data_IF_023679571237
#
_entry.id   IF_023679571237
#
_cell.length_a   1.000
_cell.length_b   1.000
_cell.length_c   1.000
_cell.angle_alpha   90.00
_cell.angle_beta   90.00
_cell.angle_gamma   90.00
#
_symmetry.space_group_name_H-M   'P 1'
#
loop_
_entity.id
_entity.type
_entity.pdbx_description
1 polymer ?
#
# COMPACT_ATOMS: atom_id res chain seq x y z
N UNK A 1 -38.59 1.91 -18.00
CA UNK A 1 -37.85 0.84 -17.92
C UNK A 1 -36.49 1.35 -17.64
N UNK A 2 -35.97 1.33 -16.04
CA UNK A 2 -34.86 1.60 -15.89
C UNK A 2 -33.54 0.69 -16.08
N UNK A 3 -32.91 0.52 -17.54
CA UNK A 3 -31.78 -0.24 -17.52
C UNK A 3 -30.98 -0.34 -16.40
N UNK A 4 -31.01 -1.40 -15.37
CA UNK A 4 -30.44 -2.29 -14.26
C UNK A 4 -28.92 -2.15 -14.75
N UNK A 5 -28.93 -1.18 -15.17
CA UNK A 5 -27.20 -0.97 -15.23
C UNK A 5 -26.17 -1.44 -14.42
N UNK A 6 -25.82 -2.57 -13.78
CA UNK A 6 -25.28 -2.76 -12.50
C UNK A 6 -23.75 -2.58 -12.66
N UNK A 7 -23.30 -2.19 -11.22
CA UNK A 7 -22.16 -1.48 -11.03
C UNK A 7 -21.04 -1.80 -11.89
N UNK A 8 -20.72 -0.36 -11.75
CA UNK A 8 -19.29 -0.37 -12.63
C UNK A 8 -18.08 -1.73 -11.92
N UNK A 9 -16.96 -1.70 -12.81
CA UNK A 9 -16.29 -2.70 -11.97
C UNK A 9 -15.12 -1.33 -11.13
N UNK A 10 -15.38 -0.30 -11.48
CA UNK A 10 -14.87 0.57 -10.97
C UNK A 10 -15.44 1.32 -9.29
N UNK A 11 -16.65 1.13 -9.57
CA UNK A 11 -17.91 1.27 -8.43
C UNK A 11 -17.69 0.23 -7.67
N UNK A 12 -17.80 -1.38 -8.16
CA UNK A 12 -17.51 -2.30 -7.28
C UNK A 12 -15.99 -2.52 -6.72
N UNK A 13 -15.17 -1.95 -7.18
CA UNK A 13 -14.02 -1.81 -5.99
C UNK A 13 -13.88 -0.91 -5.25
N UNK A 14 -14.50 0.41 -5.50
CA UNK A 14 -14.32 1.50 -4.68
C UNK A 14 -15.41 0.86 -3.32
N UNK A 15 -16.28 -0.01 -3.83
CA UNK A 15 -17.84 -0.09 -3.03
C UNK A 15 -17.00 -1.26 -1.77
N UNK A 16 -16.33 -1.94 -2.55
CA UNK A 16 -15.46 -3.13 -1.98
C UNK A 16 -14.59 -2.45 -0.68
N UNK A 17 -14.02 -1.79 -0.78
CA UNK A 17 -12.87 -0.70 -0.14
C UNK A 17 -13.42 0.44 0.91
N UNK A 18 -15.04 0.51 1.02
CA UNK A 18 -15.94 1.17 1.79
C UNK A 18 -16.93 0.28 2.75
N UNK A 19 -16.84 -0.81 2.20
CA UNK A 19 -17.92 -2.07 3.60
C UNK A 19 -16.41 -3.07 3.86
N UNK A 20 -15.41 -2.93 3.53
CA UNK A 20 -14.64 -4.27 3.61
C UNK A 20 -15.11 -5.79 2.96
N UNK A 21 -15.80 -5.79 1.50
CA UNK A 21 -16.30 -6.47 0.79
C UNK A 21 -15.04 -7.41 -0.03
N UNK A 22 -13.97 -8.31 0.43
CA UNK A 22 -13.15 -8.86 -0.28
C UNK A 22 -13.82 -9.70 -1.81
N UNK A 23 -14.82 -10.35 -1.69
CA UNK A 23 -15.74 -11.07 -2.87
C UNK A 23 -15.89 -10.22 -3.73
N UNK A 24 -15.85 -9.29 -4.07
CA UNK A 24 -16.35 -7.67 -4.86
C UNK A 24 -14.88 -7.70 -5.57
N UNK A 25 -14.06 -7.50 -5.01
CA UNK A 25 -12.41 -7.68 -5.85
C UNK A 25 -12.19 -9.35 -6.34
N UNK A 26 -12.68 -10.10 -5.78
CA UNK A 26 -12.41 -11.61 -6.51
C UNK A 26 -13.48 -11.68 -7.77
N UNK A 27 -14.30 -10.92 -7.83
CA UNK A 27 -15.51 -11.06 -8.65
C UNK A 27 -14.66 -10.14 -10.12
N UNK A 28 -14.36 -9.04 -9.20
CA UNK A 28 -13.91 -7.73 -10.65
C UNK A 28 -12.54 -9.01 -11.39
N UNK A 29 -11.61 -9.25 -10.67
CA UNK A 29 -10.58 -10.40 -10.66
C UNK A 29 -11.18 -11.54 -11.71
N UNK A 30 -11.65 -12.29 -11.47
CA UNK A 30 -12.75 -13.13 -12.33
C UNK A 30 -13.17 -12.46 -13.81
N UNK A 31 -13.72 -11.12 -13.71
CA UNK A 31 -14.09 -10.64 -14.85
C UNK A 31 -13.39 -10.36 -15.68
N UNK A 32 -11.96 -10.31 -15.34
CA UNK A 32 -10.70 -10.14 -15.93
C UNK A 32 -9.69 -11.23 -16.64
N UNK A 33 -10.06 -11.89 -15.90
CA UNK A 33 -9.36 -13.86 -16.27
C UNK A 33 -8.73 -13.39 -17.56
N UNK A 34 -9.43 -12.99 -18.16
CA UNK A 34 -8.71 -12.86 -19.91
C UNK A 34 -7.39 -11.93 -20.25
N UNK A 35 -6.95 -11.21 -18.87
CA UNK A 35 -6.22 -10.17 -18.87
C UNK A 35 -4.79 -10.32 -18.95
N UNK A 36 -3.87 -9.91 -19.14
CA UNK A 36 -2.54 -10.10 -18.52
C UNK A 36 -2.60 -9.11 -17.13
N UNK A 37 -1.67 -9.46 -16.09
CA UNK A 37 -1.47 -9.21 -14.57
C UNK A 37 -0.67 -7.68 -14.87
N UNK A 38 -0.49 -7.33 -15.79
CA UNK A 38 0.34 -5.71 -16.27
C UNK A 38 -1.07 -4.86 -16.32
N UNK A 39 -1.92 -5.68 -17.30
CA UNK A 39 -3.37 -4.54 -17.60
C UNK A 39 -4.70 -4.71 -16.29
N UNK A 40 -4.63 -6.06 -15.23
CA UNK A 40 -5.57 -5.96 -14.05
C UNK A 40 -4.46 -5.13 -13.12
N UNK A 41 -3.27 -5.01 -12.94
CA UNK A 41 -2.56 -3.98 -12.13
C UNK A 41 -2.62 -2.63 -12.40
N UNK A 42 -2.81 -2.42 -13.85
CA UNK A 42 -3.20 -1.01 -14.19
C UNK A 42 -4.41 -0.80 -13.92
N UNK A 43 -5.34 -1.10 -14.18
CA UNK A 43 -6.81 -1.46 -14.11
C UNK A 43 -6.84 -0.85 -11.96
N UNK A 44 -6.65 -1.48 -11.55
CA UNK A 44 -6.43 -1.32 -9.95
C UNK A 44 -6.01 0.04 -9.14
N UNK A 45 -4.81 0.14 -10.05
CA UNK A 45 -3.67 1.29 -9.53
C UNK A 45 -4.55 2.92 -9.87
N UNK A 46 -5.27 2.44 -11.04
CA UNK A 46 -6.19 3.53 -12.03
C UNK A 46 -8.01 3.87 -10.98
N UNK A 47 -8.04 3.13 -10.01
CA UNK A 47 -9.17 2.93 -9.23
C UNK A 47 -8.48 4.44 -8.33
N UNK A 48 -10.06 5.50 -8.68
CA UNK A 48 -10.12 6.17 -7.54
C UNK A 48 -11.09 6.67 -6.96
N UNK A 49 -11.93 6.98 -5.95
CA UNK A 49 -13.04 7.80 -5.21
C UNK A 49 -13.15 8.93 -5.98
N UNK A 50 -14.36 9.57 -5.19
CA UNK A 50 -14.45 11.05 -6.23
C UNK A 50 -13.67 12.44 -5.83
N UNK A 51 -12.52 11.68 -4.53
CA UNK A 51 -12.08 12.57 -3.75
C UNK A 51 -10.93 12.56 -4.50
N UNK A 52 -10.40 11.68 -5.24
CA UNK A 52 -9.15 11.16 -5.66
C UNK A 52 -8.17 10.18 -4.72
N UNK A 53 -9.00 9.34 -3.74
CA UNK A 53 -8.22 8.82 -3.06
C UNK A 53 -8.13 7.20 -3.53
N UNK A 54 -6.91 6.81 -3.91
CA UNK A 54 -6.48 5.36 -4.39
C UNK A 54 -7.04 4.14 -3.76
N UNK A 55 -7.43 3.03 -4.15
CA UNK A 55 -7.72 1.47 -3.13
C UNK A 55 -7.32 1.85 -1.61
N UNK A 56 -6.14 1.78 -1.96
CA UNK A 56 -5.87 1.38 -0.73
C UNK A 56 -5.60 2.94 0.37
N UNK A 57 -5.93 3.97 0.16
CA UNK A 57 -6.03 5.06 1.01
C UNK A 57 -7.84 4.96 1.56
N UNK A 58 -8.89 4.67 0.61
CA UNK A 58 -9.92 4.20 0.59
C UNK A 58 -9.90 2.74 1.80
N UNK A 59 -9.53 1.77 1.79
CA UNK A 59 -9.34 1.06 2.57
C UNK A 59 -8.38 1.39 4.07
N UNK A 60 -7.88 1.95 3.71
CA UNK A 60 -7.25 2.77 5.29
C UNK A 60 -8.07 3.28 6.16
N UNK A 61 -9.04 4.72 5.45
CA UNK A 61 -9.95 5.17 6.00
C UNK A 61 -10.73 4.66 6.71
N UNK A 62 -11.54 2.96 6.21
CA UNK A 62 -12.43 2.86 6.40
C UNK A 62 -12.24 1.60 7.46
N UNK A 63 -10.81 1.21 7.58
CA UNK A 63 -10.63 0.15 8.20
C UNK A 63 -10.84 -1.24 7.74
N UNK A 64 -10.63 -1.27 5.96
CA UNK A 64 -10.89 -2.31 5.18
C UNK A 64 -9.99 -3.38 5.03
N UNK A 65 -9.44 -4.23 6.20
CA UNK A 65 -8.30 -4.88 6.22
C UNK A 65 -8.30 -6.06 4.97
N UNK A 66 -9.45 -6.95 4.94
CA UNK A 66 -10.07 -8.38 4.03
C UNK A 66 -9.69 -7.44 2.67
N UNK A 67 -10.23 -6.24 2.19
CA UNK A 67 -9.62 -6.00 1.18
C UNK A 67 -8.75 -5.42 0.92
N UNK A 68 -7.72 -4.81 1.90
CA UNK A 68 -6.29 -4.73 1.82
C UNK A 68 -5.63 -5.77 1.06
N UNK A 69 -6.19 -6.80 1.93
CA UNK A 69 -5.23 -8.11 1.75
C UNK A 69 -4.98 -8.47 0.53
N UNK A 70 -6.65 -8.54 0.06
CA UNK A 70 -7.04 -9.13 -1.58
C UNK A 70 -6.35 -8.12 -2.12
N UNK A 71 -6.36 -6.99 -2.43
CA UNK A 71 -5.14 -5.74 -3.19
C UNK A 71 -3.59 -6.27 -2.84
N UNK A 72 -3.52 -6.25 -2.44
CA UNK A 72 -2.00 -6.80 -2.08
C UNK A 72 -1.16 -8.07 -2.68
N UNK A 73 -2.44 -9.01 -2.96
CA UNK A 73 -2.42 -10.29 -3.97
C UNK A 73 -2.16 -10.23 -5.66
N UNK A 74 -2.23 -8.73 -5.42
CA UNK A 74 -2.64 -8.44 -7.25
C UNK A 74 -0.64 -8.08 -7.53
N UNK A 75 -0.31 -8.58 -8.38
CA UNK A 75 1.01 -9.03 -9.00
C UNK A 75 0.79 -7.34 -9.71
N UNK A 76 2.30 -6.81 -9.54
CA UNK A 76 2.56 -5.28 -9.91
C UNK A 76 1.09 -3.99 -8.98
N UNK A 77 0.87 -4.20 -8.62
CA UNK A 77 -0.09 -3.62 -7.56
C UNK A 77 0.48 -2.38 -7.13
N UNK A 78 0.27 -1.03 -7.10
CA UNK A 78 1.18 -0.05 -6.27
C UNK A 78 0.84 0.62 -4.87
N UNK A 79 1.71 0.05 -4.35
CA UNK A 79 1.62 0.49 -2.41
C UNK A 79 1.95 1.41 -2.11
N UNK A 80 2.16 2.43 -2.75
CA UNK A 80 2.49 3.73 -2.57
C UNK A 80 1.79 4.95 -3.31
N UNK A 81 0.44 5.31 -3.62
CA UNK A 81 -0.06 5.96 -4.61
C UNK A 81 -0.02 7.32 -3.66
N UNK A 82 0.04 8.28 -4.33
CA UNK A 82 -0.42 9.72 -3.46
C UNK A 82 -1.20 10.41 -3.25
N UNK A 83 -1.86 10.81 -2.10
CA UNK A 83 -3.17 11.37 -2.93
C UNK A 83 -3.25 12.81 -3.23
N UNK A 84 -4.39 13.16 -4.02
CA UNK A 84 -4.21 14.36 -4.76
C UNK A 84 -4.02 15.73 -3.68
N UNK A 85 -4.52 15.89 -2.68
CA UNK A 85 -4.77 17.00 -1.85
C UNK A 85 -3.15 17.22 -1.59
N UNK A 86 -3.03 16.07 -0.49
CA UNK A 86 -1.94 16.73 0.64
C UNK A 86 -0.74 15.37 0.36
N UNK A 87 -1.30 14.72 -0.68
CA UNK A 87 0.34 13.93 -0.76
C UNK A 87 0.76 12.67 -0.11
N UNK A 88 -0.43 12.32 0.87
CA UNK A 88 -0.22 11.11 1.83
C UNK A 88 -0.07 10.52 1.27
N UNK A 89 0.51 9.22 1.43
CA UNK A 89 0.27 7.75 1.13
C UNK A 89 -0.26 6.86 2.20
N UNK A 90 -1.25 5.88 1.95
CA UNK A 90 -1.91 5.03 2.27
C UNK A 90 -1.21 4.53 3.92
N UNK A 91 -0.22 4.60 3.86
CA UNK A 91 0.63 4.82 4.90
C UNK A 91 0.11 5.49 6.40
N UNK A 92 0.13 6.93 5.43
CA UNK A 92 -0.42 8.10 6.62
C UNK A 92 -1.74 8.38 6.61
N UNK A 93 -2.72 7.36 5.71
CA UNK A 93 -4.33 7.75 6.16
C UNK A 93 -4.39 6.23 7.47
N UNK A 94 -3.66 5.18 6.80
CA UNK A 94 -3.94 4.39 8.15
C UNK A 94 -3.57 4.53 9.51
N UNK A 95 -2.35 5.73 9.64
CA UNK A 95 -2.23 6.43 10.87
C UNK A 95 -3.06 7.40 11.49
N UNK A 96 -3.33 7.66 10.73
CA UNK A 96 -4.83 8.65 10.82
C UNK A 96 -6.15 8.05 11.13
N UNK A 97 -5.98 6.85 10.44
CA UNK A 97 -7.28 5.85 11.29
C UNK A 97 -6.98 5.59 12.76
N UNK A 98 -5.81 4.38 12.54
CA UNK A 98 -5.55 4.28 14.05
C UNK A 98 -5.17 5.54 15.39
N UNK A 99 -5.08 6.83 14.67
CA UNK A 99 -5.05 7.56 15.97
C UNK A 99 -6.82 8.20 16.23
N UNK A 100 -7.90 8.33 15.38
CA UNK A 100 -8.87 8.60 15.76
C UNK A 100 -10.01 7.78 15.46
N UNK A 101 -9.77 6.28 14.71
CA UNK A 101 -11.01 5.51 14.96
C UNK A 101 -10.90 4.15 15.71
N UNK A 102 -9.85 3.61 15.29
CA UNK A 102 -9.32 2.21 16.01
C UNK A 102 -8.08 1.75 15.68
N UNK A 103 -7.21 1.96 17.34
CA UNK A 103 -6.07 1.84 17.36
C UNK A 103 -5.66 0.01 16.87
N UNK A 104 -5.99 -0.62 16.70
CA UNK A 104 -6.10 -1.97 17.08
C UNK A 104 -5.79 -2.40 15.14
N UNK A 105 -7.17 -1.94 14.99
CA UNK A 105 -7.11 -2.67 13.52
C UNK A 105 -6.39 -1.58 12.48
N UNK A 106 -6.07 -0.29 13.26
CA UNK A 106 -5.41 0.65 12.22
C UNK A 106 -3.33 -0.06 12.48
N UNK A 107 -3.17 -0.59 13.63
CA UNK A 107 -2.10 -0.98 14.04
C UNK A 107 -1.41 -2.54 12.76
N UNK A 108 -2.76 -3.20 12.65
CA UNK A 108 -2.77 -4.43 12.31
C UNK A 108 -2.57 -3.66 10.94
N UNK A 109 -3.50 -2.96 10.04
CA UNK A 109 -3.34 -2.52 8.98
C UNK A 109 -1.96 -1.99 8.55
N UNK A 110 -0.89 -1.35 9.35
CA UNK A 110 0.21 -0.65 9.04
C UNK A 110 1.10 -1.74 8.78
N UNK A 111 1.08 -2.79 10.01
CA UNK A 111 1.95 -3.76 9.72
C UNK A 111 2.04 -4.43 8.51
N UNK A 112 0.25 -4.98 7.97
CA UNK A 112 0.38 -5.80 6.84
C UNK A 112 0.79 -4.66 5.37
N UNK A 113 0.84 -3.19 5.36
CA UNK A 113 1.15 -2.27 4.57
C UNK A 113 2.65 -2.19 4.80
N UNK A 114 3.28 -2.01 5.64
CA UNK A 114 5.01 -2.76 5.67
C UNK A 114 5.23 -3.87 5.12
N UNK A 115 4.84 -5.11 5.65
CA UNK A 115 4.98 -6.50 4.90
C UNK A 115 4.79 -6.37 3.49
N UNK A 116 4.25 -5.43 3.06
CA UNK A 116 3.54 -5.64 1.76
C UNK A 116 4.67 -5.18 0.52
N UNK A 117 5.50 -3.99 1.76
CA UNK A 117 6.68 -3.07 1.05
C UNK A 117 6.15 -1.64 0.99
N UNK A 118 5.20 -1.01 1.72
CA UNK A 118 4.89 0.17 1.44
C UNK A 118 6.07 1.00 2.23
N UNK A 119 6.40 2.04 1.72
CA UNK A 119 7.77 2.88 1.89
C UNK A 119 7.51 3.78 3.01
N UNK A 120 7.48 3.59 4.68
CA UNK A 120 7.44 5.04 5.45
C UNK A 120 8.43 5.34 5.69
N UNK A 121 9.46 6.09 4.65
CA UNK A 121 10.35 6.91 4.36
C UNK A 121 8.97 8.02 3.39
N UNK A 122 8.28 7.89 2.90
CA UNK A 122 7.48 8.77 2.10
C UNK A 122 7.23 9.75 3.06
N UNK A 123 7.49 11.41 1.93
CA UNK A 123 7.16 12.68 2.83
C UNK A 123 5.82 12.81 2.02
N UNK A 124 4.49 13.02 2.76
CA UNK A 124 3.94 14.00 2.17
C UNK A 124 3.87 15.76 1.77
N UNK A 125 2.65 16.36 1.81
CA UNK A 125 2.85 17.75 1.02
C UNK A 125 3.26 18.77 2.22
N UNK A 126 3.27 18.22 3.40
CA UNK A 126 3.78 18.89 4.60
C UNK A 126 5.08 18.99 4.97
N UNK A 127 5.56 17.91 4.08
CA UNK A 127 6.89 17.23 4.38
C UNK A 127 7.08 16.38 5.71
N UNK A 128 6.25 15.38 6.10
CA UNK A 128 5.95 14.66 7.53
C UNK A 128 5.99 13.22 6.66
N UNK A 129 6.76 12.03 7.98
CA UNK A 129 6.12 10.74 7.22
C UNK A 129 5.22 10.39 8.04
N UNK A 130 4.46 9.20 7.76
CA UNK A 130 3.90 8.22 8.20
C UNK A 130 3.91 8.32 9.87
N UNK A 131 4.95 8.12 10.28
CA UNK A 131 5.89 7.91 11.86
C UNK A 131 5.52 9.22 12.45
N UNK A 132 5.80 9.98 11.83
CA UNK A 132 6.01 11.73 12.12
C UNK A 132 4.29 12.15 12.78
N UNK A 133 3.50 11.22 12.23
CA UNK A 133 1.77 11.65 12.48
C UNK A 133 0.92 10.84 13.44
N UNK A 134 1.99 9.80 14.15
CA UNK A 134 1.78 8.86 15.18
C UNK A 134 1.40 9.71 16.69
N UNK A 135 0.14 8.88 17.30
CA UNK A 135 -0.44 9.98 18.59
C UNK A 135 -0.94 9.00 19.60
N UNK A 136 0.13 8.53 20.60
CA UNK A 136 0.64 8.34 22.34
C UNK A 136 0.40 6.70 21.54
N UNK A 137 1.08 6.54 20.46
CA UNK A 137 1.20 4.77 19.89
C UNK A 137 2.59 4.58 19.85
N UNK A 138 2.88 3.97 21.05
CA UNK A 138 4.70 3.85 20.55
C UNK A 138 4.40 2.07 19.52
N UNK A 139 3.48 1.20 19.97
CA UNK A 139 3.81 0.06 19.33
C UNK A 139 3.90 0.88 18.15
N UNK A 140 2.89 1.07 17.32
CA UNK A 140 2.54 1.90 16.11
C UNK A 140 3.32 2.38 15.70
N UNK A 141 4.39 3.51 16.30
CA UNK A 141 5.77 4.13 16.04
C UNK A 141 6.42 3.24 16.12
N UNK A 142 7.30 1.98 16.64
CA UNK A 142 8.08 0.97 16.66
C UNK A 142 8.19 0.53 15.32
N UNK A 143 6.66 -0.09 14.78
CA UNK A 143 6.59 -1.02 13.45
C UNK A 143 7.16 0.11 12.53
N UNK A 144 6.69 1.49 12.15
CA UNK A 144 6.88 2.36 11.10
C UNK A 144 8.60 2.16 11.06
N UNK A 145 9.45 2.61 12.47
CA UNK A 145 10.66 2.72 12.76
C UNK A 145 11.57 1.35 12.26
N UNK A 146 11.14 0.16 12.96
CA UNK A 146 11.18 -1.01 12.43
C UNK A 146 11.41 -1.11 10.60
N UNK A 147 10.20 -1.00 10.13
CA UNK A 147 10.18 -0.97 8.55
C UNK A 147 11.03 -0.29 7.77
N UNK A 148 11.59 1.22 8.14
CA UNK A 148 12.16 2.46 8.01
C UNK A 148 13.47 1.45 8.08
N UNK A 149 13.93 1.08 9.35
CA UNK A 149 15.59 0.34 9.50
C UNK A 149 16.07 -0.58 8.28
N UNK A 150 14.71 -1.51 7.98
CA UNK A 150 14.88 -2.59 7.29
C UNK A 150 15.08 -2.34 5.95
N UNK A 151 14.09 -1.43 5.26
CA UNK A 151 14.46 -0.41 4.16
C UNK A 151 15.97 -0.19 3.85
N UNK A 152 16.15 0.52 5.15
CA UNK A 152 17.19 1.35 4.95
C UNK A 152 18.60 0.46 4.66
N UNK A 153 18.64 -1.00 5.50
CA UNK A 153 20.05 -1.80 5.59
C UNK A 153 19.59 -2.39 4.52
N UNK A 154 18.49 -2.89 3.63
CA UNK A 154 18.37 -3.67 2.51
C UNK A 154 18.94 -2.72 1.44
N UNK A 155 19.33 -1.20 1.29
CA UNK A 155 20.27 -0.46 0.58
C UNK A 155 21.88 -0.77 0.67
N UNK A 156 21.86 -1.41 1.99
CA UNK A 156 23.64 -0.82 2.47
C UNK A 156 23.89 -2.48 2.08
N UNK A 157 22.95 -3.35 1.70
CA UNK A 157 23.83 -4.38 1.13
C UNK A 157 23.89 -5.08 -0.37
N UNK A 158 23.45 -3.97 -0.69
CA UNK A 158 23.32 -4.30 -2.83
C UNK A 158 24.77 -3.31 -3.29
N UNK A 159 25.34 -2.95 -2.07
CA UNK A 159 26.28 -1.57 -2.48
C UNK A 159 27.91 -2.19 -2.26
N UNK A 160 27.50 -3.38 -2.31
CA UNK A 160 28.78 -4.44 -0.99
C UNK A 160 29.18 -5.35 -2.69
N UNK A 161 29.35 -5.14 -3.97
CA UNK A 161 30.03 -6.00 -4.75
C UNK A 161 31.16 -5.32 -5.82
N UNK A 162 31.76 -4.12 -5.54
CA UNK A 162 32.55 -3.63 -6.14
C UNK A 162 33.90 -3.89 -5.46
N UNK A 163 34.99 -4.15 -6.50
CA UNK A 163 36.39 -4.68 -5.60
C UNK A 163 36.79 -5.40 -4.42
N UNK A 164 37.91 -5.89 -4.86
CA UNK A 164 38.86 -6.67 -5.58
C UNK A 164 39.45 -8.02 -5.62
N UNK A 165 39.63 -8.09 -6.94
CA UNK A 165 40.40 -9.47 -7.16
C UNK A 165 41.52 -9.22 -8.25
N UNK A 166 42.04 -8.18 -8.23
CA UNK A 166 43.23 -8.31 -9.06
C UNK A 166 44.54 -8.05 -8.67
N UNK A 167 45.39 -8.68 -8.48
CA UNK A 167 47.01 -8.91 -7.88
C UNK A 167 46.96 -10.23 -7.07
N UNK A 168 47.78 -11.25 -6.94
CA UNK A 168 49.10 -11.63 -7.64
C UNK A 168 49.31 -12.58 -7.69
N UNK A 169 50.05 -13.33 -8.49
CA UNK A 169 51.07 -14.40 -8.09
C UNK A 169 50.75 -15.67 -7.61
N UNK A 170 51.56 -16.91 -8.52
CA UNK A 170 52.60 -17.14 -9.17
C UNK A 170 52.41 -18.05 -9.74
N UNK A 171 53.89 -18.47 -10.75
CA UNK A 171 54.22 -19.37 -12.09
C UNK A 171 54.46 -20.17 -11.43
N UNK A 172 54.38 -21.64 -11.90
CA UNK A 172 54.91 -22.74 -12.71
C UNK A 172 53.95 -23.83 -13.19
#
# INVERSE_FOLDING_TARGET
MADDEGASPRELVVEACRRDQAHLIEQVLHDMEDKSNEEVAQFFNSVTDTMGNHALHICASYGSYDVMDALFDIQYFECDPLTRLDQDTPLHTAVRYANEKDAELGGDMIQMMCEAGCDPRVRNKHGQKPVDLVYNKPDIKQTLQQAEYILAEGIQNDEGNGSVHDSASDSE
#
